data_IF_096332853054
#
_entry.id   IF_096332853054
#
_cell.length_a   1.000
_cell.length_b   1.000
_cell.length_c   1.000
_cell.angle_alpha   90.00
_cell.angle_beta   90.00
_cell.angle_gamma   90.00
#
_symmetry.space_group_name_H-M   'P 1'
#
loop_
_entity.id
_entity.type
_entity.pdbx_description
1 polymer ?
#
# COMPACT_ATOMS: atom_id res chain seq x y z
N UNK A 1 13.53 -9.20 5.74
CA UNK A 1 13.36 -8.00 5.90
C UNK A 1 12.01 -8.15 5.80
N UNK A 2 11.17 -9.34 4.96
CA UNK A 2 9.82 -9.54 5.52
C UNK A 2 9.95 -10.52 6.72
N UNK A 3 9.39 -10.30 7.82
CA UNK A 3 9.06 -10.70 9.57
C UNK A 3 9.79 -11.87 9.01
N UNK A 4 11.30 -12.26 9.25
CA UNK A 4 11.96 -13.31 9.72
C UNK A 4 11.19 -14.10 11.02
N UNK A 5 10.57 -15.44 10.45
CA UNK A 5 10.12 -16.41 11.75
C UNK A 5 11.48 -16.63 12.20
N UNK A 6 10.59 -16.59 13.33
CA UNK A 6 12.15 -17.17 14.67
C UNK A 6 12.91 -18.30 14.01
N UNK A 7 14.21 -18.61 13.54
CA UNK A 7 14.88 -19.23 13.39
C UNK A 7 14.81 -20.60 13.56
N UNK A 8 14.30 -21.05 14.75
CA UNK A 8 13.90 -22.17 15.14
C UNK A 8 12.37 -22.90 14.12
N UNK A 9 11.58 -21.67 13.80
CA UNK A 9 10.74 -21.75 12.94
C UNK A 9 11.12 -22.28 11.53
N UNK A 10 12.22 -21.31 11.53
CA UNK A 10 12.60 -21.81 9.77
C UNK A 10 13.66 -23.94 10.17
N UNK A 11 14.36 -23.80 10.98
CA UNK A 11 14.89 -25.19 10.76
C UNK A 11 14.55 -26.12 11.69
N UNK A 12 12.96 -26.17 12.01
CA UNK A 12 12.07 -27.12 12.37
C UNK A 12 11.37 -27.29 10.40
N UNK A 13 11.35 -26.12 9.90
CA UNK A 13 10.73 -26.24 8.21
C UNK A 13 11.36 -26.86 7.94
N UNK A 14 13.04 -26.79 8.19
CA UNK A 14 13.83 -27.66 6.88
C UNK A 14 13.60 -29.15 7.41
N UNK A 15 13.82 -29.43 8.91
CA UNK A 15 14.42 -30.65 9.45
C UNK A 15 13.05 -31.16 9.03
N UNK A 16 11.71 -30.62 8.77
CA UNK A 16 10.71 -31.49 8.57
C UNK A 16 10.79 -31.87 6.86
N UNK A 17 11.93 -32.03 6.33
CA UNK A 17 12.05 -31.89 4.56
C UNK A 17 11.51 -30.99 3.75
N UNK A 18 11.19 -30.07 4.59
CA UNK A 18 10.26 -29.19 3.21
C UNK A 18 11.42 -28.24 2.45
N UNK A 19 10.89 -28.38 1.17
CA UNK A 19 11.87 -27.43 0.43
C UNK A 19 11.81 -25.90 0.23
N UNK A 20 12.69 -25.13 -0.37
CA UNK A 20 12.87 -24.20 0.31
C UNK A 20 11.68 -23.32 -0.66
N UNK A 21 11.12 -23.84 -1.84
CA UNK A 21 9.86 -23.14 -2.14
C UNK A 21 8.78 -23.64 -1.22
N UNK A 22 8.80 -24.72 -0.99
CA UNK A 22 7.22 -24.72 0.27
C UNK A 22 7.37 -24.04 1.72
N UNK A 23 8.74 -23.84 1.97
CA UNK A 23 9.32 -22.93 3.32
C UNK A 23 8.69 -21.61 3.04
N UNK A 24 8.58 -20.71 1.16
CA UNK A 24 8.78 -19.84 1.16
C UNK A 24 6.75 -19.52 1.65
N UNK A 25 5.87 -20.25 0.68
CA UNK A 25 4.99 -20.63 0.50
C UNK A 25 4.27 -20.65 1.41
N UNK A 26 4.53 -21.76 2.45
CA UNK A 26 3.43 -22.18 3.28
C UNK A 26 3.78 -21.92 4.62
N UNK A 27 5.48 -20.75 5.09
CA UNK A 27 5.79 -20.70 6.45
C UNK A 27 5.64 -18.92 6.29
N UNK A 28 6.77 -18.75 5.21
CA UNK A 28 6.95 -17.35 5.33
C UNK A 28 6.10 -16.72 4.74
N UNK A 29 5.25 -16.90 3.80
CA UNK A 29 4.29 -16.10 3.00
C UNK A 29 3.53 -16.05 4.36
N UNK A 30 2.32 -16.92 4.68
CA UNK A 30 0.96 -16.41 5.30
C UNK A 30 2.18 -16.25 7.16
N UNK A 31 2.99 -16.04 7.43
CA UNK A 31 3.29 -15.15 8.70
C UNK A 31 3.58 -14.13 7.99
N UNK A 32 4.53 -13.90 7.21
CA UNK A 32 4.96 -12.09 6.84
C UNK A 32 3.52 -11.60 6.01
N UNK A 33 2.01 -12.10 5.54
CA UNK A 33 1.71 -11.66 4.97
C UNK A 33 0.83 -10.31 5.48
N UNK A 34 0.06 -10.43 6.71
CA UNK A 34 -0.25 -8.98 7.46
C UNK A 34 1.01 -8.00 6.93
N UNK A 35 2.07 -7.89 7.54
CA UNK A 35 3.23 -7.01 7.24
C UNK A 35 3.19 -6.17 5.48
N UNK A 36 3.06 -7.27 4.94
CA UNK A 36 3.09 -7.31 3.40
C UNK A 36 2.10 -6.20 2.97
N UNK A 37 0.82 -6.58 3.61
CA UNK A 37 -0.28 -5.91 3.26
C UNK A 37 -0.08 -4.97 4.17
N UNK A 38 0.53 -4.24 4.68
CA UNK A 38 0.78 -3.06 6.01
C UNK A 38 1.26 -2.19 4.92
N UNK A 39 2.63 -2.97 4.27
CA UNK A 39 3.36 -2.02 3.55
C UNK A 39 2.65 -1.77 2.07
N UNK A 40 1.99 -2.49 1.41
CA UNK A 40 1.27 -2.18 0.38
C UNK A 40 0.55 -0.89 0.39
N UNK A 41 -0.42 -0.76 1.30
CA UNK A 41 -1.30 0.44 1.92
C UNK A 41 -0.39 1.49 1.86
N UNK A 42 0.99 1.45 2.39
CA UNK A 42 1.35 2.83 2.87
C UNK A 42 1.78 3.01 1.07
N UNK A 43 2.23 2.17 0.27
CA UNK A 43 2.67 2.38 -0.87
C UNK A 43 1.88 2.86 -1.86
N UNK A 44 0.62 1.97 -1.60
CA UNK A 44 -0.77 3.08 -2.75
C UNK A 44 -0.82 4.07 -2.03
N UNK A 45 -0.84 4.61 -0.48
CA UNK A 45 -1.29 6.25 -0.72
C UNK A 45 -0.14 6.79 -1.30
N UNK A 46 1.58 6.44 -0.62
CA UNK A 46 2.53 7.13 -1.52
C UNK A 46 2.21 7.24 -3.24
N UNK A 47 2.11 6.29 -3.93
CA UNK A 47 1.97 6.18 -5.12
C UNK A 47 0.66 7.08 -5.81
N UNK A 48 -0.29 7.31 -4.94
CA UNK A 48 -1.65 8.11 -5.03
C UNK A 48 -1.13 9.75 -4.86
N UNK A 49 -0.48 9.82 -3.93
CA UNK A 49 0.33 11.28 -3.78
C UNK A 49 1.59 11.46 -4.69
N UNK A 50 2.05 10.52 -5.21
CA UNK A 50 2.94 10.84 -6.37
C UNK A 50 2.25 10.78 -7.95
N UNK A 51 1.37 10.34 -7.87
CA UNK A 51 0.53 10.24 -9.35
C UNK A 51 -0.41 11.62 -9.29
N UNK A 52 -0.10 12.56 -8.58
CA UNK A 52 -1.01 14.15 -8.25
C UNK A 52 0.43 14.94 -8.98
N UNK A 53 1.71 14.25 -9.03
CA UNK A 53 2.73 15.09 -9.47
C UNK A 53 2.74 14.84 -11.23
N UNK A 54 2.36 14.20 -11.22
CA UNK A 54 1.65 13.40 -12.99
C UNK A 54 1.31 14.80 -13.38
N UNK A 55 0.66 15.42 -13.11
CA UNK A 55 -0.04 16.59 -13.76
C UNK A 55 0.80 17.98 -14.15
N UNK A 56 1.83 18.33 -13.33
CA UNK A 56 3.18 18.63 -13.57
C UNK A 56 3.52 18.66 -14.52
N UNK A 57 4.13 17.32 -15.68
CA UNK A 57 4.25 16.85 -16.79
C UNK A 57 3.36 16.32 -17.92
N UNK A 58 2.36 17.16 -17.40
CA UNK A 58 0.76 17.65 -19.05
C UNK A 58 0.15 15.91 -18.59
N UNK A 59 -0.02 15.30 -17.57
CA UNK A 59 -0.36 13.83 -17.44
C UNK A 59 -1.53 14.09 -17.11
N UNK A 60 -2.18 15.52 -16.79
CA UNK A 60 -3.66 15.65 -16.75
C UNK A 60 -3.93 15.01 -14.99
N UNK A 61 -5.72 14.92 -14.65
CA UNK A 61 -5.87 14.19 -13.55
C UNK A 61 -6.26 15.33 -12.60
N UNK A 62 -6.72 14.88 -11.44
CA UNK A 62 -7.04 15.05 -9.91
C UNK A 62 -6.06 16.87 -9.85
N UNK A 63 -4.73 15.99 -10.06
CA UNK A 63 -3.56 16.97 -9.83
C UNK A 63 -3.28 18.05 -10.11
N UNK A 64 -3.73 18.42 -11.43
CA UNK A 64 -3.78 19.71 -12.41
C UNK A 64 -4.67 20.68 -11.91
N UNK A 65 -5.32 20.39 -11.05
CA UNK A 65 -6.59 21.29 -10.74
C UNK A 65 -6.12 21.68 -9.00
N UNK A 66 -5.11 21.14 -8.75
CA UNK A 66 -4.19 21.29 -7.08
C UNK A 66 -3.59 22.55 -7.98
N UNK A 67 -2.71 22.08 -8.89
CA UNK A 67 -2.03 23.47 -9.79
C UNK A 67 -1.87 23.79 -9.97
N UNK A 68 -3.75 24.14 -10.71
CA UNK A 68 -4.01 25.57 -11.50
C UNK A 68 -4.56 26.47 -10.18
N UNK A 69 -4.66 25.59 -9.13
CA UNK A 69 -5.10 26.44 -8.20
C UNK A 69 -4.66 27.18 -7.25
N UNK A 70 -3.51 26.50 -7.03
CA UNK A 70 -2.19 27.24 -6.76
C UNK A 70 -1.34 28.35 -7.53
N UNK A 71 -1.61 28.16 -8.70
CA UNK A 71 -0.71 29.08 -10.37
C UNK A 71 -1.90 30.64 -10.22
N UNK A 72 -3.24 30.56 -9.69
CA UNK A 72 -3.70 31.20 -9.14
C UNK A 72 -3.65 31.89 -8.03
N UNK A 73 -3.36 31.76 -7.03
CA UNK A 73 -3.59 31.43 -5.75
C UNK A 73 -5.15 31.74 -5.35
N UNK A 74 -5.40 30.87 -5.57
CA UNK A 74 -6.84 30.71 -5.32
C UNK A 74 -7.41 29.59 -4.72
N UNK A 75 -7.57 29.88 -3.06
CA UNK A 75 -7.62 28.49 -2.13
C UNK A 75 -8.48 27.73 -2.53
N UNK A 76 -9.96 27.91 -2.93
CA UNK A 76 -11.16 27.45 -3.29
C UNK A 76 -10.61 26.59 -4.19
N UNK A 77 -9.66 26.57 -5.07
CA UNK A 77 -9.91 25.60 -6.40
C UNK A 77 -8.78 24.69 -5.78
N UNK A 78 -7.81 24.81 -4.85
CA UNK A 78 -7.13 24.21 -4.24
C UNK A 78 -7.59 23.29 -3.48
N UNK A 79 -8.74 23.11 -2.81
CA UNK A 79 -9.68 22.51 -2.04
C UNK A 79 -10.38 21.70 -3.14
N UNK A 80 -10.84 22.44 -4.36
CA UNK A 80 -11.48 21.58 -5.20
C UNK A 80 -11.11 20.60 -5.46
N UNK A 81 -9.22 20.56 -5.68
CA UNK A 81 -8.69 19.14 -6.61
C UNK A 81 -8.57 18.67 -5.10
N UNK A 82 -7.74 19.21 -4.16
CA UNK A 82 -7.45 18.00 -2.91
C UNK A 82 -7.81 17.63 -2.08
N UNK A 83 -9.47 17.48 -1.99
CA UNK A 83 -10.70 17.07 -1.36
C UNK A 83 -10.62 15.52 -1.82
N UNK A 84 -10.98 15.63 -3.35
CA UNK A 84 -11.11 14.53 -4.15
C UNK A 84 -10.17 13.45 -4.32
N UNK A 85 -8.62 14.19 -3.91
CA UNK A 85 -7.62 13.32 -4.34
C UNK A 85 -7.59 12.85 -2.40
N UNK A 86 -7.84 13.40 -1.32
CA UNK A 86 -7.84 12.64 0.26
C UNK A 86 -8.96 11.84 0.44
N UNK A 87 -9.93 12.00 -0.24
CA UNK A 87 -11.08 10.66 0.15
C UNK A 87 -10.75 9.53 -0.98
N UNK A 88 -10.56 9.97 -2.02
CA UNK A 88 -9.91 8.61 -2.81
C UNK A 88 -8.56 7.71 -2.42
N UNK A 89 -7.71 8.95 -1.66
CA UNK A 89 -6.84 8.01 -0.64
C UNK A 89 -7.10 7.10 -0.08
N UNK A 90 -8.13 7.82 1.04
CA UNK A 90 -8.89 7.70 2.05
C UNK A 90 -9.73 5.91 1.59
N UNK A 91 -10.23 6.27 0.80
CA UNK A 91 -11.20 4.93 0.39
C UNK A 91 -10.17 3.64 -0.22
N UNK A 92 -9.14 3.95 -1.26
CA UNK A 92 -7.98 3.00 -1.10
C UNK A 92 -7.53 2.32 -0.18
N UNK A 93 -7.10 3.36 1.17
CA UNK A 93 -6.68 3.09 2.35
C UNK A 93 -7.49 1.98 2.85
N UNK A 94 -8.89 2.27 3.37
CA UNK A 94 -10.14 1.76 3.39
C UNK A 94 -10.47 0.36 2.43
N UNK A 95 -9.79 0.28 1.49
CA UNK A 95 -10.32 -0.68 0.85
C UNK A 95 -9.02 -1.98 1.43
N UNK A 96 -7.80 -1.39 1.14
CA UNK A 96 -6.64 -2.32 1.98
C UNK A 96 -7.02 -3.10 3.11
N UNK A 97 -7.47 -2.06 4.17
CA UNK A 97 -7.58 -2.39 5.59
C UNK A 97 -8.10 -3.39 5.58
N UNK A 98 -9.51 -3.42 4.80
CA UNK A 98 -10.65 -4.64 4.96
C UNK A 98 -9.78 -6.09 4.24
N UNK A 99 -9.32 -5.95 3.53
CA UNK A 99 -8.43 -7.37 2.77
C UNK A 99 -7.15 -7.45 3.97
N UNK A 100 -6.53 -6.65 4.69
CA UNK A 100 -5.70 -6.83 5.33
C UNK A 100 -6.43 -7.46 6.55
N UNK A 101 -7.51 -7.31 7.51
CA UNK A 101 -8.73 -8.05 8.10
C UNK A 101 -8.73 -9.19 7.52
N UNK A 102 -9.01 -9.67 6.91
CA UNK A 102 -9.52 -10.78 5.96
C UNK A 102 -8.57 -11.67 5.95
N UNK A 103 -7.06 -11.54 5.67
CA UNK A 103 -5.85 -12.25 5.77
C UNK A 103 -6.27 -12.89 6.75
N UNK A 104 -6.23 -11.73 7.91
CA UNK A 104 -5.55 -11.62 9.08
C UNK A 104 -6.34 -12.74 9.94
N UNK A 105 -8.00 -12.93 9.95
CA UNK A 105 -8.94 -13.72 9.94
C UNK A 105 -9.32 -15.33 9.83
N UNK A 106 -8.21 -15.47 8.52
CA UNK A 106 -7.74 -16.85 7.62
C UNK A 106 -6.41 -17.88 8.21
N UNK A 107 -5.37 -16.29 8.26
CA UNK A 107 -4.22 -17.37 8.88
C UNK A 107 -4.74 -17.51 10.67
#
# INVERSE_FOLDING_TARGET
ALAAPDPATLDAAEALGLTPRKILFEVRLPIGAGILIGALRVACVQAIGLATLGALVGAGGLGGIVFDGMAQFAPDLILLGAIPIVVLSLAVERALSRVEDRVRRTA
#
